data_IF_801836853511
#
_entry.id   IF_801836853511
#
_cell.length_a   1.000
_cell.length_b   1.000
_cell.length_c   1.000
_cell.angle_alpha   90.00
_cell.angle_beta   90.00
_cell.angle_gamma   90.00
#
_symmetry.space_group_name_H-M   'P 1'
#
loop_
_entity.id
_entity.type
_entity.pdbx_description
1 polymer ?
#
# COMPACT_ATOMS: atom_id res chain seq x y z
N UNK A 1 -5.35 -26.78 -44.73
CA UNK A 1 -5.14 -27.59 -45.87
C UNK A 1 -6.61 -28.39 -45.99
N UNK A 2 -7.24 -28.92 -45.22
CA UNK A 2 -8.58 -29.55 -45.08
C UNK A 2 -9.98 -28.81 -46.57
N UNK A 3 -9.69 -27.95 -47.00
CA UNK A 3 -9.98 -27.17 -47.90
C UNK A 3 -9.87 -27.91 -48.76
N UNK A 4 -8.66 -28.80 -49.43
CA UNK A 4 -8.24 -28.93 -50.41
C UNK A 4 -8.88 -29.59 -51.33
N UNK A 5 -9.46 -29.98 -52.54
CA UNK A 5 -9.83 -31.35 -52.94
C UNK A 5 -8.85 -32.78 -52.87
N UNK A 6 -7.70 -32.25 -53.11
CA UNK A 6 -6.68 -33.51 -52.52
C UNK A 6 -6.22 -33.89 -51.19
N UNK A 7 -6.82 -32.79 -50.32
CA UNK A 7 -6.51 -33.69 -48.60
C UNK A 7 -7.51 -34.88 -48.60
N UNK A 8 -8.46 -35.56 -49.56
CA UNK A 8 -9.20 -36.88 -49.08
C UNK A 8 -8.42 -37.82 -48.85
N UNK A 9 -6.87 -37.70 -49.99
CA UNK A 9 -5.90 -38.72 -49.94
C UNK A 9 -4.93 -38.38 -49.00
N UNK A 10 -5.25 -37.92 -47.85
CA UNK A 10 -4.30 -37.59 -46.74
C UNK A 10 -5.07 -37.30 -45.49
N UNK A 11 -6.36 -37.88 -45.46
CA UNK A 11 -7.33 -37.16 -44.15
C UNK A 11 -6.76 -38.05 -42.90
N UNK A 12 -6.18 -39.11 -43.05
CA UNK A 12 -5.86 -40.05 -41.64
C UNK A 12 -4.87 -39.20 -41.20
N UNK A 13 -4.01 -38.53 -42.17
CA UNK A 13 -2.28 -38.11 -41.42
C UNK A 13 -2.84 -36.83 -41.18
N UNK A 14 -3.74 -36.12 -41.66
CA UNK A 14 -3.97 -34.57 -41.76
C UNK A 14 -4.76 -34.45 -40.23
N UNK A 15 -5.81 -35.37 -39.92
CA UNK A 15 -6.60 -35.80 -38.68
C UNK A 15 -5.46 -36.07 -38.05
N UNK A 16 -4.53 -37.10 -37.68
CA UNK A 16 -3.61 -36.91 -36.76
C UNK A 16 -2.77 -36.15 -36.59
N UNK A 17 -2.15 -35.14 -37.46
CA UNK A 17 -1.23 -34.02 -37.36
C UNK A 17 -2.18 -33.21 -36.86
N UNK A 18 -3.50 -32.60 -36.98
CA UNK A 18 -4.37 -31.77 -36.16
C UNK A 18 -4.26 -32.24 -34.28
N UNK A 19 -4.54 -33.21 -34.50
CA UNK A 19 -4.83 -33.54 -33.11
C UNK A 19 -3.51 -33.38 -32.32
N UNK A 20 -2.40 -33.88 -32.85
CA UNK A 20 -1.04 -33.52 -32.22
C UNK A 20 -0.91 -32.10 -32.12
N UNK A 21 -1.16 -31.45 -33.13
CA UNK A 21 -0.79 -29.72 -33.38
C UNK A 21 -1.59 -29.20 -31.96
N UNK A 22 -2.88 -29.14 -31.80
CA UNK A 22 -3.83 -28.81 -30.70
C UNK A 22 -3.31 -29.51 -29.37
N UNK A 23 -2.93 -30.34 -29.23
CA UNK A 23 -2.07 -31.30 -27.92
C UNK A 23 -1.30 -30.07 -27.86
N UNK A 24 -0.17 -29.90 -28.40
CA UNK A 24 0.87 -29.28 -28.50
C UNK A 24 1.21 -27.70 -27.89
N UNK A 25 -0.07 -27.50 -29.02
CA UNK A 25 -0.58 -25.72 -28.32
C UNK A 25 -0.97 -25.52 -27.33
N UNK A 26 -2.18 -26.27 -26.50
CA UNK A 26 -2.60 -26.42 -25.53
C UNK A 26 -1.56 -26.60 -24.20
N UNK A 27 -0.31 -27.44 -24.22
CA UNK A 27 0.60 -28.01 -23.46
C UNK A 27 1.26 -26.87 -23.48
N UNK A 28 1.92 -26.15 -24.24
CA UNK A 28 2.54 -24.82 -24.16
C UNK A 28 2.08 -23.90 -23.62
N UNK A 29 0.77 -23.65 -23.66
CA UNK A 29 -0.04 -22.50 -23.58
C UNK A 29 0.10 -22.57 -21.78
N UNK A 30 -0.42 -23.94 -21.25
CA UNK A 30 -0.24 -24.17 -20.08
C UNK A 30 0.84 -24.03 -19.85
N UNK A 31 1.74 -24.38 -20.09
CA UNK A 31 3.48 -23.88 -19.29
C UNK A 31 3.54 -22.74 -19.43
N UNK A 32 3.49 -21.88 -20.67
CA UNK A 32 3.47 -20.12 -20.16
C UNK A 32 3.01 -19.56 -19.18
N UNK A 33 1.60 -20.25 -18.92
CA UNK A 33 0.69 -19.82 -17.81
C UNK A 33 1.11 -20.21 -16.58
N UNK A 34 1.76 -21.46 -16.40
CA UNK A 34 2.57 -21.38 -15.09
C UNK A 34 3.42 -20.94 -14.68
N UNK A 35 4.47 -20.81 -15.92
CA UNK A 35 5.62 -19.89 -15.60
C UNK A 35 5.59 -18.56 -15.49
N UNK A 36 4.22 -18.10 -15.81
CA UNK A 36 3.93 -16.83 -14.98
C UNK A 36 3.40 -16.47 -13.88
N UNK A 37 2.71 -17.83 -13.48
CA UNK A 37 2.03 -17.58 -11.94
C UNK A 37 3.24 -18.00 -11.07
N UNK A 38 4.29 -18.65 -11.13
CA UNK A 38 5.74 -19.06 -10.82
C UNK A 38 6.85 -17.88 -10.04
N UNK A 39 6.60 -17.55 -11.62
CA UNK A 39 7.66 -16.38 -11.34
C UNK A 39 7.12 -14.80 -10.45
N UNK A 40 5.94 -14.81 -10.60
CA UNK A 40 5.37 -14.16 -9.41
C UNK A 40 5.33 -14.62 -8.26
N UNK A 41 5.43 -15.55 -7.91
CA UNK A 41 5.15 -16.40 -6.68
C UNK A 41 7.00 -16.78 -6.14
N UNK A 42 7.53 -16.68 -7.17
CA UNK A 42 8.77 -16.80 -6.85
C UNK A 42 9.75 -15.74 -5.95
N UNK A 43 8.94 -14.68 -6.67
CA UNK A 43 9.38 -12.98 -5.79
C UNK A 43 9.08 -12.95 -4.71
N UNK A 44 7.87 -13.43 -4.59
CA UNK A 44 7.01 -13.12 -3.33
C UNK A 44 7.50 -14.06 -1.41
N UNK A 45 7.71 -15.55 -2.38
CA UNK A 45 8.17 -16.59 -1.52
C UNK A 45 10.16 -16.60 -1.50
N UNK A 46 10.69 -15.43 -2.27
CA UNK A 46 11.90 -15.50 -1.74
C UNK A 46 11.93 -14.74 -0.49
N UNK A 47 11.06 -13.74 0.12
CA UNK A 47 11.15 -13.19 1.31
C UNK A 47 10.55 -14.17 2.53
N UNK A 48 11.47 -13.89 3.52
CA UNK A 48 11.67 -14.71 4.57
C UNK A 48 10.42 -14.58 5.29
N UNK A 49 10.04 -13.24 5.66
CA UNK A 49 8.49 -12.53 6.15
C UNK A 49 7.43 -13.25 6.03
N UNK A 50 7.10 -13.37 4.26
CA UNK A 50 6.14 -13.56 4.13
C UNK A 50 5.82 -15.16 4.07
N UNK A 51 7.14 -16.06 4.22
CA UNK A 51 6.80 -17.28 4.32
C UNK A 51 6.99 -18.06 5.77
N UNK A 52 6.84 -16.81 6.49
CA UNK A 52 6.52 -17.10 8.18
C UNK A 52 5.13 -17.03 8.40
N UNK A 53 4.44 -15.78 7.23
CA UNK A 53 2.95 -15.58 7.84
C UNK A 53 2.19 -16.39 6.90
N UNK A 54 2.78 -17.18 5.39
CA UNK A 54 2.11 -17.84 4.77
C UNK A 54 2.91 -19.32 4.83
N UNK A 55 2.94 -20.29 6.33
CA UNK A 55 4.09 -21.49 5.74
C UNK A 55 3.28 -22.60 5.03
N UNK A 56 2.09 -22.71 5.19
CA UNK A 56 1.33 -24.26 4.35
C UNK A 56 1.60 -23.24 2.89
N UNK A 57 1.12 -22.29 2.58
CA UNK A 57 1.16 -21.63 0.93
C UNK A 57 3.11 -22.28 0.48
N UNK A 58 3.71 -21.82 1.57
CA UNK A 58 5.33 -22.12 1.28
C UNK A 58 5.67 -23.49 1.04
N UNK A 59 5.04 -24.26 2.12
CA UNK A 59 5.13 -25.72 1.44
C UNK A 59 4.95 -26.35 0.12
N UNK A 60 3.51 -25.76 -0.27
CA UNK A 60 2.49 -26.54 -1.20
C UNK A 60 2.92 -25.55 -2.41
N UNK A 61 3.78 -24.10 -2.58
CA UNK A 61 5.40 -23.80 -3.49
C UNK A 61 6.20 -24.26 -3.72
N UNK A 62 6.83 -24.64 -2.66
CA UNK A 62 8.49 -25.49 -2.76
C UNK A 62 7.98 -26.50 -3.04
N UNK A 63 6.61 -27.85 -3.06
CA UNK A 63 6.91 -28.59 -3.74
C UNK A 63 6.58 -28.57 -5.34
N UNK A 64 5.56 -27.87 -5.40
CA UNK A 64 5.47 -27.31 -6.95
C UNK A 64 6.66 -26.78 -7.76
N UNK A 65 7.21 -25.74 -6.97
CA UNK A 65 8.68 -25.13 -7.64
C UNK A 65 9.89 -25.87 -8.10
N UNK A 66 9.97 -27.22 -7.27
CA UNK A 66 10.84 -28.49 -7.17
C UNK A 66 10.39 -29.40 -8.72
N UNK A 67 8.92 -29.65 -8.68
CA UNK A 67 8.63 -30.56 -9.58
C UNK A 67 8.58 -29.29 -10.95
N UNK A 68 8.54 -27.83 -10.86
CA UNK A 68 8.45 -27.13 -12.00
C UNK A 68 9.99 -27.06 -12.49
N UNK A 69 10.96 -27.35 -11.63
CA UNK A 69 12.33 -27.39 -12.48
C UNK A 69 12.87 -28.56 -12.88
N UNK A 70 12.08 -30.08 -12.57
CA UNK A 70 12.33 -31.23 -13.11
C UNK A 70 11.88 -30.60 -14.29
N UNK A 71 10.64 -30.60 -14.67
CA UNK A 71 9.78 -30.36 -15.98
C UNK A 71 10.25 -29.62 -16.82
N UNK A 72 11.10 -29.01 -16.68
CA UNK A 72 11.96 -27.60 -17.36
C UNK A 72 12.91 -28.44 -17.72
N UNK A 73 13.81 -28.85 -16.66
CA UNK A 73 14.96 -29.36 -17.36
C UNK A 73 14.73 -30.94 -18.30
N UNK A 74 13.61 -31.88 -18.17
CA UNK A 74 13.04 -32.52 -19.31
C UNK A 74 12.61 -32.05 -20.78
N UNK A 75 11.96 -31.02 -20.57
CA UNK A 75 11.99 -30.17 -21.24
C UNK A 75 12.76 -29.79 -22.40
N UNK A 76 14.35 -29.25 -21.51
CA UNK A 76 15.90 -28.92 -21.99
C UNK A 76 16.23 -29.60 -23.10
N UNK A 77 15.92 -31.02 -22.30
CA UNK A 77 16.77 -31.89 -22.69
C UNK A 77 16.25 -32.94 -24.03
N UNK A 78 14.75 -32.62 -23.99
CA UNK A 78 13.98 -33.09 -24.91
C UNK A 78 13.81 -32.03 -26.35
N UNK A 79 15.11 -31.84 -27.25
CA UNK A 79 14.97 -30.70 -28.31
C UNK A 79 13.58 -30.66 -29.16
N UNK A 80 13.11 -31.76 -29.17
CA UNK A 80 11.76 -32.00 -30.16
C UNK A 80 10.44 -31.98 -29.77
N UNK A 81 10.18 -30.57 -29.75
CA UNK A 81 8.72 -29.92 -29.27
C UNK A 81 7.31 -31.41 -29.12
N UNK A 82 7.36 -32.39 -30.21
CA UNK A 82 6.39 -33.25 -30.38
C UNK A 82 6.38 -34.35 -29.43
N UNK A 83 7.53 -34.76 -29.43
CA UNK A 83 8.28 -35.45 -27.90
C UNK A 83 8.33 -35.08 -26.68
N UNK A 84 8.40 -33.47 -26.65
CA UNK A 84 8.48 -33.03 -25.13
C UNK A 84 6.93 -32.79 -24.75
N UNK A 85 6.37 -32.47 -25.70
CA UNK A 85 5.04 -31.86 -24.74
C UNK A 85 3.66 -32.76 -25.29
N UNK A 86 3.94 -34.28 -25.86
CA UNK A 86 3.18 -35.29 -26.53
C UNK A 86 3.86 -36.47 -25.34
N UNK A 87 4.53 -36.28 -23.91
CA UNK A 87 4.85 -36.73 -23.25
C UNK A 87 3.94 -37.80 -22.30
N UNK A 88 3.57 -38.64 -22.08
CA UNK A 88 2.60 -39.47 -21.57
C UNK A 88 2.48 -38.67 -19.91
N UNK A 89 1.20 -38.58 -19.64
CA UNK A 89 1.38 -37.60 -17.85
C UNK A 89 1.76 -36.13 -17.91
N UNK A 90 2.24 -35.55 -19.32
CA UNK A 90 2.65 -34.19 -18.70
C UNK A 90 1.77 -33.64 -18.28
N UNK A 91 0.90 -33.13 -19.48
CA UNK A 91 -0.62 -32.48 -19.61
C UNK A 91 -1.36 -32.53 -17.99
N UNK A 92 -1.55 -33.57 -17.67
CA UNK A 92 -1.73 -33.79 -16.32
C UNK A 92 -1.19 -33.39 -15.20
N UNK A 93 -0.01 -33.82 -15.38
CA UNK A 93 0.77 -33.27 -14.36
C UNK A 93 0.61 -31.48 -14.49
N UNK A 94 0.83 -30.88 -14.92
CA UNK A 94 1.08 -29.48 -15.74
C UNK A 94 -0.39 -28.87 -15.01
N UNK A 95 -1.51 -29.56 -14.78
CA UNK A 95 -2.88 -28.99 -14.75
C UNK A 95 -2.85 -29.21 -13.30
N UNK A 96 -2.73 -30.20 -12.50
CA UNK A 96 -2.65 -30.32 -11.15
C UNK A 96 -1.16 -29.06 -10.09
N UNK A 97 -0.32 -28.72 -11.19
CA UNK A 97 0.38 -27.77 -10.80
C UNK A 97 -0.03 -26.30 -10.80
N UNK A 98 -0.69 -26.01 -12.47
CA UNK A 98 -1.62 -25.08 -12.29
C UNK A 98 -2.29 -24.66 -11.51
N UNK A 99 -3.14 -26.20 -10.91
CA UNK A 99 -4.12 -25.91 -9.66
C UNK A 99 -3.80 -25.01 -8.54
N UNK A 100 -2.95 -25.63 -8.34
CA UNK A 100 -2.09 -25.48 -6.70
C UNK A 100 -1.48 -23.67 -6.62
N UNK A 101 -0.67 -23.45 -7.81
CA UNK A 101 -0.38 -22.36 -7.68
C UNK A 101 -1.68 -21.28 -7.58
N UNK A 102 -2.76 -21.76 -8.12
CA UNK A 102 -3.80 -20.40 -8.41
C UNK A 102 -4.77 -20.73 -6.98
N UNK A 103 -4.25 -22.01 -6.56
CA UNK A 103 -4.90 -22.12 -5.22
C UNK A 103 -4.11 -21.13 -3.91
N UNK A 104 -2.36 -20.95 -4.04
CA UNK A 104 -2.04 -20.41 -3.84
C UNK A 104 -1.96 -18.81 -3.65
N UNK A 105 -2.26 -18.07 -5.06
CA UNK A 105 -2.87 -17.12 -5.65
C UNK A 105 -3.91 -16.89 -4.42
N UNK A 106 -4.87 -17.65 -4.64
CA UNK A 106 -6.27 -16.92 -3.89
C UNK A 106 -6.12 -17.14 -2.44
N UNK A 107 -5.11 -17.86 -1.80
CA UNK A 107 -5.00 -17.78 -0.39
C UNK A 107 -3.98 -16.32 -0.25
N UNK A 108 -3.36 -15.93 -0.72
CA UNK A 108 -2.18 -14.65 -1.03
C UNK A 108 -3.15 -13.67 -1.20
N UNK A 109 -4.36 -13.38 -2.17
CA UNK A 109 -5.35 -12.67 -2.16
C UNK A 109 -6.01 -12.37 -1.01
N UNK A 110 -6.59 -13.66 -0.12
CA UNK A 110 -7.41 -13.72 1.31
C UNK A 110 -6.36 -12.94 2.20
N UNK A 111 -5.00 -13.42 2.16
CA UNK A 111 -4.32 -12.09 3.31
C UNK A 111 -4.66 -11.46 3.48
N UNK A 112 -3.80 -10.56 1.80
CA UNK A 112 -3.83 -9.50 1.64
C UNK A 112 -5.26 -8.79 1.81
N UNK A 113 -6.11 -9.38 1.82
CA UNK A 113 -7.80 -8.52 2.09
C UNK A 113 -7.74 -8.49 3.44
N UNK A 114 -7.18 -9.32 4.20
CA UNK A 114 -7.52 -9.64 6.12
C UNK A 114 -6.55 -8.15 6.48
N UNK A 115 -5.03 -8.02 5.51
CA UNK A 115 -4.53 -6.86 5.93
C UNK A 115 -5.17 -5.34 6.14
N UNK A 116 -5.92 -5.48 4.52
CA UNK A 116 -6.83 -4.11 4.27
C UNK A 116 -7.69 -4.06 5.60
N UNK A 117 -8.38 -4.94 5.68
CA UNK A 117 -9.48 -4.74 6.69
C UNK A 117 -8.24 -4.17 7.99
N UNK A 118 -7.65 -4.57 8.22
CA UNK A 118 -7.03 -4.34 9.50
C UNK A 118 -6.63 -2.56 9.53
N UNK A 119 -6.13 -2.33 8.53
CA UNK A 119 -5.47 -1.06 8.19
C UNK A 119 -6.42 -0.51 6.70
N UNK A 120 -7.45 0.34 6.56
CA UNK A 120 -7.99 0.32 5.54
C UNK A 120 -7.48 1.14 4.33
N UNK A 121 -6.20 1.84 4.63
CA UNK A 121 -5.51 2.72 3.78
C UNK A 121 -4.69 1.96 2.65
N UNK A 122 -4.37 0.90 3.17
CA UNK A 122 -3.98 -0.19 2.25
C UNK A 122 -4.41 -0.66 1.01
N UNK A 123 -5.83 -0.39 0.77
CA UNK A 123 -7.02 -0.36 -0.28
C UNK A 123 -6.40 0.69 -1.25
N UNK A 124 -5.41 1.48 -1.20
CA UNK A 124 -5.02 2.89 -1.79
C UNK A 124 -3.72 2.28 -2.69
N UNK A 125 -2.94 1.20 -1.98
CA UNK A 125 -2.15 0.64 -2.35
C UNK A 125 -2.09 -0.45 -3.52
N UNK A 126 -0.92 -0.34 -4.60
CA UNK A 126 -0.91 -2.10 -5.14
C UNK A 126 -0.49 -2.65 -4.58
N UNK A 127 -1.01 -4.29 -5.11
CA UNK A 127 -0.67 -5.70 -4.11
C UNK A 127 0.49 -5.60 -4.38
N UNK A 128 1.35 -5.68 -5.36
CA UNK A 128 3.29 -5.48 -5.13
C UNK A 128 4.08 -4.61 -4.03
N UNK A 129 3.51 -3.14 -4.09
CA UNK A 129 3.93 -2.74 -2.98
C UNK A 129 3.35 -2.86 -1.81
N UNK A 130 2.24 -3.45 -1.46
CA UNK A 130 1.47 -4.22 -0.20
C UNK A 130 2.24 -5.41 0.15
N UNK A 131 2.91 -5.96 -0.90
CA UNK A 131 4.01 -7.47 -0.37
C UNK A 131 4.99 -7.06 0.16
N UNK A 132 5.78 -5.48 -0.72
CA UNK A 132 6.84 -5.02 -0.36
C UNK A 132 6.99 -4.92 1.01
N UNK A 133 5.85 -3.96 1.19
CA UNK A 133 6.03 -3.48 2.84
C UNK A 133 5.31 -4.63 3.45
N UNK A 134 4.93 -5.48 3.58
CA UNK A 134 4.60 -6.67 4.53
C UNK A 134 5.83 -7.56 4.54
N UNK A 135 6.81 -7.76 3.41
CA UNK A 135 8.28 -8.05 3.35
C UNK A 135 9.08 -7.20 3.75
N UNK A 136 9.03 -6.02 4.09
CA UNK A 136 10.67 -5.45 4.19
C UNK A 136 10.79 -4.49 6.47
N UNK A 137 9.47 -5.81 6.93
CA UNK A 137 9.07 -5.47 8.37
C UNK A 137 10.33 -5.28 8.91
N UNK A 138 11.96 -5.69 8.68
CA UNK A 138 12.68 -6.09 9.60
C UNK A 138 13.52 -4.61 9.71
N UNK A 139 13.08 -3.51 8.50
CA UNK A 139 13.77 -2.04 8.83
C UNK A 139 12.76 -1.01 8.29
N UNK A 140 12.15 -0.50 9.03
CA UNK A 140 11.07 0.55 9.33
C UNK A 140 11.64 1.77 8.19
N UNK A 141 13.02 2.11 8.13
CA UNK A 141 13.73 3.30 7.37
C UNK A 141 13.61 2.67 5.60
N UNK A 142 12.80 1.83 5.58
CA UNK A 142 12.66 1.09 3.86
C UNK A 142 10.87 1.58 4.00
N UNK A 143 10.83 1.88 4.74
CA UNK A 143 9.02 1.85 4.47
C UNK A 143 8.90 3.40 4.31
N UNK A 144 9.42 4.12 3.80
CA UNK A 144 9.66 5.78 4.04
C UNK A 144 8.77 6.32 3.08
N UNK A 145 8.90 5.50 2.00
CA UNK A 145 8.58 5.27 0.45
C UNK A 145 6.86 5.23 0.24
N UNK A 146 6.63 4.21 0.92
CA UNK A 146 5.02 3.58 1.29
C UNK A 146 4.58 4.28 2.10
N UNK A 147 4.81 5.02 3.44
CA UNK A 147 4.38 5.71 3.97
C UNK A 147 3.47 6.96 3.27
N UNK A 148 4.14 7.59 2.43
CA UNK A 148 4.30 8.51 1.74
C UNK A 148 2.46 8.57 1.27
N UNK A 149 2.68 7.00 0.43
CA UNK A 149 1.40 6.35 -0.34
C UNK A 149 0.27 6.42 0.35
N UNK A 150 0.44 6.10 1.88
CA UNK A 150 -0.54 5.76 3.00
C UNK A 150 -1.05 7.22 3.24
N UNK A 151 -0.15 8.15 3.18
CA UNK A 151 -1.04 9.48 4.16
C UNK A 151 -0.21 11.03 3.57
N UNK A 152 -1.77 11.51 3.22
CA UNK A 152 -1.54 12.33 2.22
C UNK A 152 -0.27 13.82 2.63
N UNK A 153 -0.18 13.64 4.47
CA UNK A 153 0.43 14.56 4.52
C UNK A 153 1.50 14.81 5.64
N UNK A 154 1.69 13.60 5.56
CA UNK A 154 2.93 12.58 6.53
C UNK A 154 4.00 12.59 4.96
N UNK A 155 5.00 13.01 4.80
CA UNK A 155 5.96 12.91 4.18
C UNK A 155 7.24 11.61 4.42
N UNK A 156 7.58 11.71 5.71
CA UNK A 156 8.38 10.78 6.37
C UNK A 156 7.81 10.94 7.89
N UNK A 157 8.29 9.65 8.76
CA UNK A 157 8.34 9.85 10.08
C UNK A 157 9.66 9.62 10.54
N UNK A 158 10.50 10.41 11.46
CA UNK A 158 11.71 10.21 12.09
C UNK A 158 11.64 9.23 12.62
N UNK A 159 12.33 8.62 12.21
CA UNK A 159 12.11 6.96 13.27
C UNK A 159 13.49 6.63 13.63
N UNK A 160 13.87 6.57 15.12
CA UNK A 160 15.26 6.42 15.68
C UNK A 160 15.03 5.15 16.48
N UNK A 161 16.19 4.62 16.79
CA UNK A 161 16.40 3.20 17.71
C UNK A 161 16.92 4.07 19.14
N UNK A 162 15.66 3.28 20.26
CA UNK A 162 15.78 4.12 21.62
C UNK A 162 16.10 2.93 22.59
N UNK A 163 16.81 3.49 23.76
CA UNK A 163 17.23 2.35 25.04
C UNK A 163 18.77 1.38 24.40
N UNK A 164 18.47 0.54 25.56
CA UNK A 164 19.28 -0.10 25.48
C UNK A 164 18.67 -1.55 24.86
N UNK A 165 17.28 -1.50 24.39
CA UNK A 165 16.86 -2.68 24.11
C UNK A 165 17.12 -2.86 22.38
N UNK A 166 17.32 -1.07 21.86
CA UNK A 166 17.37 -0.54 20.30
C UNK A 166 16.33 -1.07 19.50
N UNK A 167 15.07 -0.89 20.21
CA UNK A 167 14.38 -0.61 19.85
C UNK A 167 13.78 0.18 18.45
N UNK A 168 12.99 0.29 17.57
CA UNK A 168 12.33 1.31 16.62
C UNK A 168 11.34 1.84 16.78
N UNK A 169 11.91 3.26 17.33
CA UNK A 169 10.32 4.57 17.51
C UNK A 169 10.23 5.31 16.59
N UNK A 170 9.02 5.45 16.17
CA UNK A 170 8.94 7.18 15.61
C UNK A 170 8.46 8.16 16.67
N UNK A 171 9.03 9.15 16.12
CA UNK A 171 9.16 10.39 17.34
C UNK A 171 8.53 11.78 16.88
N UNK A 172 8.54 11.93 15.23
CA UNK A 172 8.23 13.23 15.14
C UNK A 172 7.48 12.43 13.29
N UNK A 173 6.70 13.57 12.66
CA UNK A 173 5.80 13.28 11.70
C UNK A 173 6.05 14.50 10.90
N UNK A 174 6.83 14.13 9.68
CA UNK A 174 7.64 15.35 8.40
C UNK A 174 6.84 15.56 7.39
N UNK A 175 6.21 17.11 7.00
CA UNK A 175 5.54 17.48 5.76
C UNK A 175 6.79 17.55 4.70
N UNK A 176 6.18 16.85 3.52
CA UNK A 176 6.49 17.60 2.43
C UNK A 176 7.06 19.17 2.61
N UNK A 177 6.62 20.31 3.34
CA UNK A 177 6.91 21.45 3.21
C UNK A 177 7.77 22.11 4.34
N UNK A 178 8.46 20.81 5.03
CA UNK A 178 9.50 20.74 5.77
C UNK A 178 8.89 21.27 7.25
N UNK A 179 8.00 21.50 7.89
CA UNK A 179 7.79 21.32 8.92
C UNK A 179 7.50 19.90 9.55
N UNK A 180 8.42 19.98 10.70
CA UNK A 180 7.88 18.96 11.72
C UNK A 180 7.54 19.09 12.75
N UNK A 181 6.68 17.69 12.81
CA UNK A 181 6.14 17.87 14.24
C UNK A 181 5.97 16.87 15.61
N UNK A 182 6.45 17.00 16.46
CA UNK A 182 6.46 16.00 17.23
C UNK A 182 5.29 15.46 17.45
N UNK A 183 5.65 14.33 17.75
CA UNK A 183 4.31 12.88 18.65
C UNK A 183 4.15 13.22 19.75
N UNK A 184 3.12 13.26 19.87
CA UNK A 184 2.37 13.38 21.69
C UNK A 184 3.01 12.30 22.45
N UNK A 185 2.98 11.00 21.81
CA UNK A 185 3.84 9.79 22.31
C UNK A 185 4.65 8.89 21.14
N UNK A 186 6.09 8.23 21.46
CA UNK A 186 6.29 7.60 20.85
C UNK A 186 5.48 6.33 20.07
N UNK A 187 6.16 6.16 18.95
CA UNK A 187 5.30 4.82 18.48
C UNK A 187 6.28 3.38 18.41
N UNK A 188 5.97 2.41 18.85
CA UNK A 188 6.79 1.05 18.54
C UNK A 188 6.86 0.74 17.02
N UNK A 189 7.17 0.37 16.15
CA UNK A 189 7.82 0.38 15.41
C UNK A 189 8.15 -1.66 14.94
N UNK A 190 8.24 -2.09 15.77
CA UNK A 190 8.77 -3.66 15.82
C UNK A 190 7.45 -4.29 16.14
N UNK A 191 6.56 -4.11 15.75
CA UNK A 191 5.25 -4.66 15.55
C UNK A 191 4.78 -4.79 14.40
N UNK A 192 4.06 -5.90 13.87
CA UNK A 192 3.26 -6.02 12.66
C UNK A 192 2.61 -4.64 11.73
N UNK A 193 3.12 -4.11 10.07
CA UNK A 193 3.57 -3.24 9.93
C UNK A 193 1.88 -2.26 9.69
N UNK A 194 0.87 -3.04 9.71
CA UNK A 194 -0.68 -2.96 9.47
C UNK A 194 -0.90 -1.92 11.27
N UNK A 195 -0.26 -2.55 12.48
CA UNK A 195 -0.98 -2.12 13.76
C UNK A 195 0.03 -0.86 14.10
N UNK A 196 0.91 -0.69 13.31
CA UNK A 196 1.95 0.33 13.67
C UNK A 196 1.50 1.75 13.06
N UNK A 197 1.22 1.50 12.01
CA UNK A 197 0.79 2.49 11.00
C UNK A 197 -0.61 2.88 11.75
N UNK A 198 -1.42 1.90 11.88
CA UNK A 198 -3.01 2.74 13.20
C UNK A 198 -2.71 3.23 13.87
N UNK A 199 -1.60 2.55 14.48
CA UNK A 199 -1.11 3.54 15.85
C UNK A 199 -0.41 5.49 15.29
N UNK A 200 0.18 4.75 14.12
CA UNK A 200 0.87 6.66 13.70
C UNK A 200 -0.78 7.27 13.11
N UNK A 201 -1.72 6.50 12.68
CA UNK A 201 -3.02 7.52 12.39
C UNK A 201 -3.47 8.11 13.73
N UNK A 202 -3.41 7.14 14.28
CA UNK A 202 -4.39 7.59 15.89
C UNK A 202 -3.73 8.95 16.68
N UNK A 203 -1.95 8.55 16.71
CA UNK A 203 -1.31 9.39 17.70
C UNK A 203 -0.88 11.08 16.73
N UNK A 204 -1.11 10.66 15.54
CA UNK A 204 -1.45 11.90 14.88
C UNK A 204 -2.61 13.19 14.96
N UNK A 205 -3.60 12.27 14.97
CA UNK A 205 -4.73 13.17 15.26
C UNK A 205 -4.91 13.52 16.47
N UNK A 206 -4.46 12.65 17.67
CA UNK A 206 -4.36 13.16 19.09
C UNK A 206 -2.99 14.59 18.92
N UNK A 207 -2.20 14.23 18.52
CA UNK A 207 -1.17 15.45 18.54
C UNK A 207 -1.88 16.65 17.95
N UNK A 208 -2.23 16.62 16.37
CA UNK A 208 -2.31 17.80 15.69
C UNK A 208 -3.86 18.30 16.52
N UNK A 209 -4.83 17.57 17.14
CA UNK A 209 -5.81 17.93 18.18
C UNK A 209 -5.04 18.77 19.41
N UNK A 210 -4.15 18.52 19.96
CA UNK A 210 -3.29 18.90 20.98
C UNK A 210 -2.47 20.50 20.47
N UNK A 211 -1.88 20.05 19.18
CA UNK A 211 -0.84 21.19 19.31
C UNK A 211 -2.07 22.73 18.40
N UNK A 212 -3.10 21.97 18.16
CA UNK A 212 -4.51 22.93 17.54
C UNK A 212 -5.16 23.76 19.15
N UNK A 213 -5.29 23.06 19.95
CA UNK A 213 -5.34 23.94 21.29
C UNK A 213 -3.97 24.70 21.93
N UNK A 214 -3.17 24.32 21.85
CA UNK A 214 -1.86 24.95 22.04
C UNK A 214 -2.25 26.44 21.31
N UNK A 215 -1.69 26.15 20.27
CA UNK A 215 -1.80 27.28 19.19
C UNK A 215 -3.12 28.30 19.25
N UNK A 216 -4.36 27.95 19.61
CA UNK A 216 -5.55 28.48 19.61
C UNK A 216 -5.38 29.52 21.42
N UNK A 217 -4.93 28.73 22.68
CA UNK A 217 -4.35 29.31 23.12
C UNK A 217 -3.55 30.36 23.46
N UNK A 218 -2.38 30.30 23.06
CA UNK A 218 -1.08 31.14 22.55
C UNK A 218 -1.96 32.18 22.15
N UNK A 219 -2.86 31.72 20.90
CA UNK A 219 -3.86 33.12 20.31
C UNK A 219 -4.07 34.29 20.67
N UNK A 220 -4.84 34.07 22.04
CA UNK A 220 -4.87 34.89 23.12
C UNK A 220 -4.35 35.70 23.52
N UNK A 221 -2.98 34.76 23.63
CA UNK A 221 -1.89 36.05 24.61
C UNK A 221 -0.99 36.99 23.74
N UNK A 222 -1.06 36.49 22.70
CA UNK A 222 -0.54 37.62 21.85
C UNK A 222 -0.74 38.01 20.16
N UNK A 223 -2.28 38.82 20.56
CA UNK A 223 -2.77 39.47 20.05
C UNK A 223 -2.04 40.39 19.09
N UNK A 224 -1.10 41.06 19.67
CA UNK A 224 -0.12 42.54 19.08
C UNK A 224 1.30 41.61 18.83
N UNK A 225 1.31 40.32 18.45
CA UNK A 225 2.81 39.92 17.74
C UNK A 225 2.68 38.50 17.23
N UNK A 226 1.74 38.76 16.12
CA UNK A 226 1.01 37.57 15.09
C UNK A 226 2.50 36.81 14.87
N UNK A 227 3.91 37.39 14.50
CA UNK A 227 4.67 37.40 13.42
C UNK A 227 5.34 36.22 14.27
N UNK A 228 5.68 36.09 15.82
CA UNK A 228 6.09 35.35 16.71
C UNK A 228 5.30 34.77 16.93
N UNK A 229 3.83 34.44 17.34
CA UNK A 229 2.95 33.10 17.26
C UNK A 229 2.99 32.30 16.15
N UNK A 230 3.18 32.83 15.00
CA UNK A 230 3.21 32.16 13.47
C UNK A 230 4.47 31.06 13.59
N UNK A 231 5.60 31.94 14.03
CA UNK A 231 6.97 30.53 13.97
C UNK A 231 6.95 29.86 15.28
N UNK A 232 6.09 30.00 15.73
CA UNK A 232 6.07 28.62 17.35
C UNK A 232 4.88 27.89 17.28
N UNK A 233 4.40 27.77 16.23
CA UNK A 233 3.39 27.11 16.30
C UNK A 233 2.93 26.04 14.93
N UNK A 234 2.85 25.19 14.51
CA UNK A 234 2.33 24.25 13.34
C UNK A 234 1.83 25.59 12.32
N UNK A 235 2.08 26.07 10.55
CA UNK A 235 1.19 26.37 9.93
C UNK A 235 0.02 26.07 9.67
N UNK A 236 -0.32 24.93 9.54
CA UNK A 236 -1.74 24.51 9.67
C UNK A 236 -2.62 24.80 10.55
N UNK A 237 -1.93 24.86 11.70
CA UNK A 237 -2.59 25.13 12.84
C UNK A 237 -2.89 26.76 13.40
N UNK A 238 -1.92 27.08 12.74
CA UNK A 238 -1.96 28.79 13.27
C UNK A 238 -3.03 28.99 12.07
N UNK A 239 -3.72 28.65 10.63
CA UNK A 239 -4.38 28.84 9.82
C UNK A 239 -6.01 28.53 10.57
N UNK A 240 -5.77 27.63 11.01
CA UNK A 240 -7.01 27.10 11.42
C UNK A 240 -7.82 27.40 12.97
N UNK A 241 -6.53 27.86 13.49
CA UNK A 241 -6.96 29.01 14.48
C UNK A 241 -7.67 30.06 14.63
N UNK A 242 -6.63 30.64 13.54
CA UNK A 242 -7.03 32.37 12.86
C UNK A 242 -8.42 31.70 12.61
N UNK A 243 -8.55 31.21 11.69
CA UNK A 243 -10.30 30.83 10.75
C UNK A 243 -11.19 30.69 12.43
N UNK A 244 -11.08 29.96 12.90
CA UNK A 244 -11.68 29.59 14.29
C UNK A 244 -12.24 30.61 14.88
N UNK A 245 -11.11 31.76 15.53
CA UNK A 245 -10.90 32.83 15.94
C UNK A 245 -12.15 34.19 15.31
N UNK A 246 -11.47 34.00 13.94
CA UNK A 246 -12.13 35.23 12.75
C UNK A 246 -13.57 34.56 12.85
N UNK A 247 -14.28 33.32 13.01
CA UNK A 247 -15.77 33.12 12.84
C UNK A 247 -16.54 33.20 14.04
N UNK A 248 -15.49 33.22 15.24
CA UNK A 248 -15.79 33.54 16.72
C UNK A 248 -16.42 34.99 16.80
N UNK A 249 -15.56 35.86 16.61
CA UNK A 249 -15.27 37.32 16.04
C UNK A 249 -16.98 37.52 15.66
N UNK A 250 -17.13 37.29 14.04
CA UNK A 250 -17.51 37.86 13.26
C UNK A 250 -19.18 37.62 14.14
N UNK A 251 -19.53 36.04 14.36
CA UNK A 251 -20.91 35.33 14.75
C UNK A 251 -21.10 36.35 16.18
N UNK A 252 -20.24 37.30 17.16
CA UNK A 252 -20.39 37.54 18.20
C UNK A 252 -20.87 39.18 17.75
N UNK A 253 -20.09 39.78 16.28
CA UNK A 253 -20.78 40.85 16.16
C UNK A 253 -21.87 40.94 15.36
N UNK A 254 -22.70 39.68 14.75
CA UNK A 254 -23.79 39.98 14.38
C UNK A 254 -24.73 39.96 15.35
N UNK A 255 -24.67 39.12 16.40
CA UNK A 255 -25.64 39.20 17.30
C UNK A 255 -26.55 40.55 17.78
N UNK A 256 -25.77 41.92 18.47
CA UNK A 256 -26.00 43.17 18.28
C UNK A 256 -26.83 43.83 17.13
N UNK A 257 -26.07 43.39 16.13
CA UNK A 257 -26.10 43.75 14.85
C UNK A 257 -27.90 42.96 14.17
N UNK A 258 -28.41 42.43 14.90
CA UNK A 258 -29.71 41.55 14.89
C UNK A 258 -30.59 42.15 15.49
N UNK A 259 -30.17 42.18 16.94
CA UNK A 259 -31.22 42.70 17.84
C UNK A 259 -31.43 44.19 17.94
N UNK A 260 -30.34 44.74 17.10
CA UNK A 260 -30.29 46.17 18.04
C UNK A 260 -30.58 47.35 16.73
N UNK A 261 -29.97 46.14 15.18
CA UNK A 261 -29.35 46.97 14.05
C UNK A 261 -28.24 47.69 14.58
N UNK A 262 -27.64 47.46 15.21
CA UNK A 262 -26.33 48.22 15.59
C UNK A 262 -25.23 47.64 14.95
N UNK A 263 -24.98 48.28 13.88
CA UNK A 263 -23.79 48.09 12.72
C UNK A 263 -22.23 48.25 13.19
N UNK A 264 -21.42 48.60 14.18
CA UNK A 264 -20.75 49.51 14.64
C UNK A 264 -19.62 48.15 14.89
N UNK A 265 -19.74 47.05 15.48
CA UNK A 265 -18.74 45.99 15.68
C UNK A 265 -18.54 45.25 14.42
N UNK A 266 -19.76 44.95 13.44
CA UNK A 266 -19.73 44.28 12.04
C UNK A 266 -18.66 45.17 11.42
N UNK A 267 -18.80 47.05 11.35
CA UNK A 267 -17.88 47.98 10.41
C UNK A 267 -16.28 47.61 11.22
N UNK A 268 -16.18 47.18 12.71
CA UNK A 268 -14.74 46.84 13.05
C UNK A 268 -14.40 45.43 12.13
N UNK A 269 -15.01 44.48 12.40
CA UNK A 269 -14.28 43.33 11.95
C UNK A 269 -14.16 43.50 10.17
N UNK A 270 -14.99 44.35 9.55
CA UNK A 270 -14.66 44.45 8.31
C UNK A 270 -13.54 45.64 8.12
N UNK A 271 -13.01 45.70 8.68
CA UNK A 271 -11.83 46.55 8.87
C UNK A 271 -10.70 45.69 9.33
N UNK A 272 -10.78 44.68 9.98
CA UNK A 272 -9.43 44.13 10.44
C UNK A 272 -9.37 43.65 8.91
N UNK A 273 -10.42 42.94 8.77
CA UNK A 273 -10.37 41.82 7.33
C UNK A 273 -9.20 42.46 6.21
N UNK A 274 -10.02 43.83 5.91
CA UNK A 274 -8.78 44.29 5.19
C UNK A 274 -7.95 44.67 5.05
N UNK A 275 -7.12 45.13 6.34
CA UNK A 275 -6.17 45.66 6.93
C UNK A 275 -4.90 43.96 6.91
N UNK A 276 -5.33 42.61 7.06
CA UNK A 276 -4.96 41.69 7.37
C UNK A 276 -5.66 40.29 6.16
N UNK A 277 -5.26 40.58 5.09
CA UNK A 277 -5.57 39.33 4.52
C UNK A 277 -4.88 38.37 5.02
N UNK A 278 -5.10 37.60 5.36
CA UNK A 278 -4.07 36.02 5.52
C UNK A 278 -3.29 35.48 4.67
#
# INVERSE_FOLDING_TARGET
MKNSKYAKAFESDVNRWEKILSVILETVEMLLLIQKLWLYLENIFYGEEIKKQLPKETIYYEDVSNKWKIVLLQLFKIKNVYRACYSQGLYEMLIKMKQRLENIMNSLDMFLEIKRQVFPRFYFISNTDLLEMLGMSKNPLDMQYYIRKCFSNIHTLTMTKVGLSQKWEATHMNSSDGESVMLNSSINLDTAVEFWLLEVERVMKITMKEELKKCKSSLRKHTNKKDKWIKEHPGQCCNLASQIQWTADVTRALIPTKEHADKKSLKVMKKKQVILPL
#
